data_IF_889615750087
#
_entry.id   IF_889615750087
#
_cell.length_a   1.000
_cell.length_b   1.000
_cell.length_c   1.000
_cell.angle_alpha   90.00
_cell.angle_beta   90.00
_cell.angle_gamma   90.00
#
_symmetry.space_group_name_H-M   'P 1'
#
loop_
_entity.id
_entity.type
_entity.pdbx_description
1 polymer ?
#
# COMPACT_ATOMS: atom_id res chain seq x y z
N UNK A 1 -21.78 -119.24 -35.41
CA UNK A 1 -22.31 -117.74 -35.08
C UNK A 1 -21.22 -117.25 -34.52
N UNK A 2 -20.29 -116.36 -35.36
CA UNK A 2 -19.40 -115.60 -35.19
C UNK A 2 -20.02 -114.12 -35.19
N UNK A 3 -19.88 -113.75 -33.51
CA UNK A 3 -19.97 -111.82 -33.34
C UNK A 3 -18.77 -111.73 -34.01
N UNK A 4 -18.50 -110.67 -34.52
CA UNK A 4 -17.53 -109.56 -35.06
C UNK A 4 -17.76 -108.78 -33.92
N UNK A 5 -16.69 -108.32 -32.91
CA UNK A 5 -16.71 -107.10 -32.23
C UNK A 5 -15.44 -106.45 -32.96
N UNK A 6 -16.54 -105.22 -33.21
CA UNK A 6 -15.93 -104.02 -33.75
C UNK A 6 -14.79 -103.00 -32.64
N UNK A 7 -13.43 -103.41 -33.29
CA UNK A 7 -12.92 -102.75 -32.20
C UNK A 7 -12.85 -100.99 -32.78
N UNK A 8 -13.11 -100.25 -31.59
CA UNK A 8 -13.57 -98.71 -31.51
C UNK A 8 -12.15 -98.31 -31.15
N UNK A 9 -11.61 -97.50 -32.00
CA UNK A 9 -10.25 -96.87 -32.55
C UNK A 9 -10.44 -95.76 -31.48
N UNK A 10 -10.16 -95.41 -30.39
CA UNK A 10 -9.56 -94.48 -29.65
C UNK A 10 -8.89 -93.43 -30.24
N UNK A 11 -9.77 -92.50 -30.55
CA UNK A 11 -9.10 -91.28 -31.11
C UNK A 11 -8.30 -90.39 -30.05
N UNK A 12 -6.87 -90.83 -29.57
CA UNK A 12 -6.39 -90.25 -28.53
C UNK A 12 -5.96 -88.84 -29.15
N UNK A 13 -5.90 -88.82 -30.21
CA UNK A 13 -5.06 -87.03 -30.82
C UNK A 13 -6.30 -86.40 -30.47
N UNK A 14 -7.64 -86.72 -30.89
CA UNK A 14 -9.03 -85.77 -30.82
C UNK A 14 -8.70 -84.98 -29.10
N UNK A 15 -8.81 -86.06 -28.02
CA UNK A 15 -9.07 -85.59 -26.95
C UNK A 15 -7.56 -83.94 -26.52
N UNK A 16 -6.73 -84.59 -27.00
CA UNK A 16 -5.25 -83.66 -26.74
C UNK A 16 -5.50 -83.03 -27.48
N UNK A 17 -5.89 -82.03 -28.76
CA UNK A 17 -6.04 -81.37 -29.52
C UNK A 17 -7.48 -80.28 -28.33
N UNK A 18 -8.37 -81.04 -27.95
CA UNK A 18 -9.31 -80.02 -27.02
C UNK A 18 -8.97 -79.61 -25.79
N UNK A 19 -7.79 -80.46 -25.37
CA UNK A 19 -7.21 -79.61 -24.14
C UNK A 19 -6.65 -78.39 -24.18
N UNK A 20 -5.44 -78.72 -25.75
CA UNK A 20 -4.77 -77.76 -26.16
C UNK A 20 -5.29 -76.29 -26.06
N UNK A 21 -6.47 -76.39 -26.96
CA UNK A 21 -7.41 -75.72 -27.48
C UNK A 21 -7.77 -74.93 -26.51
N UNK A 22 -8.51 -75.83 -25.05
CA UNK A 22 -9.04 -75.29 -23.93
C UNK A 22 -7.93 -74.43 -23.12
N UNK A 23 -6.88 -74.92 -23.02
CA UNK A 23 -5.98 -73.96 -22.75
C UNK A 23 -5.61 -73.22 -23.21
N UNK A 24 -5.34 -72.68 -24.35
CA UNK A 24 -5.50 -71.57 -25.31
C UNK A 24 -6.29 -70.88 -25.10
N UNK A 25 -7.86 -71.04 -24.74
CA UNK A 25 -8.67 -69.80 -24.22
C UNK A 25 -8.40 -69.60 -23.25
N UNK A 26 -7.99 -70.09 -22.04
CA UNK A 26 -7.78 -69.94 -20.77
C UNK A 26 -6.49 -68.90 -20.44
N UNK A 27 -5.69 -69.31 -21.13
CA UNK A 27 -4.59 -68.59 -21.26
C UNK A 27 -4.65 -66.82 -21.85
N UNK A 28 -5.11 -67.29 -23.01
CA UNK A 28 -5.79 -65.70 -23.85
C UNK A 28 -7.23 -64.97 -22.70
N UNK A 29 -7.83 -65.27 -21.60
CA UNK A 29 -8.52 -64.93 -21.08
C UNK A 29 -7.77 -64.45 -19.68
N UNK A 30 -6.97 -65.14 -19.21
CA UNK A 30 -5.95 -64.82 -18.00
C UNK A 30 -5.30 -63.59 -18.68
N UNK A 31 -4.47 -63.58 -19.96
CA UNK A 31 -3.59 -62.32 -20.59
C UNK A 31 -4.56 -61.23 -20.44
N UNK A 32 -6.04 -61.55 -20.94
CA UNK A 32 -6.93 -60.02 -21.47
C UNK A 32 -7.27 -59.44 -20.18
N UNK A 33 -7.35 -60.12 -18.99
CA UNK A 33 -7.72 -59.85 -17.83
C UNK A 33 -6.62 -59.38 -17.23
N UNK A 34 -5.30 -59.74 -17.33
CA UNK A 34 -4.71 -58.63 -16.55
C UNK A 34 -3.76 -57.85 -17.47
N UNK A 35 -3.91 -57.59 -18.68
CA UNK A 35 -3.41 -56.67 -19.45
C UNK A 35 -4.29 -55.52 -19.69
N UNK A 36 -5.50 -55.63 -19.69
CA UNK A 36 -6.31 -54.14 -19.67
C UNK A 36 -6.07 -53.44 -18.32
N UNK A 37 -5.80 -53.80 -17.42
CA UNK A 37 -5.87 -53.16 -16.09
C UNK A 37 -4.35 -52.64 -16.16
N UNK A 38 -3.40 -53.50 -16.47
CA UNK A 38 -2.02 -52.75 -16.62
C UNK A 38 -1.94 -51.53 -17.60
N UNK A 39 -2.55 -51.93 -18.89
CA UNK A 39 -2.74 -50.58 -19.66
C UNK A 39 -3.32 -49.54 -19.28
N UNK A 40 -4.64 -49.83 -18.12
CA UNK A 40 -5.03 -48.47 -17.87
C UNK A 40 -4.41 -47.73 -16.46
N UNK A 41 -3.76 -48.67 -15.63
CA UNK A 41 -2.96 -48.49 -14.65
C UNK A 41 -1.85 -47.19 -15.21
N UNK A 42 -0.90 -47.80 -16.32
CA UNK A 42 0.32 -47.27 -16.92
C UNK A 42 -0.22 -45.78 -17.71
N UNK A 43 -2.02 -45.85 -18.04
CA UNK A 43 -2.30 -44.66 -18.69
C UNK A 43 -2.41 -43.61 -17.50
N UNK A 44 -3.03 -44.19 -16.66
CA UNK A 44 -3.41 -43.35 -15.31
C UNK A 44 -1.89 -42.65 -14.52
N UNK A 45 -1.02 -43.69 -14.34
CA UNK A 45 -0.09 -42.93 -14.33
C UNK A 45 0.86 -41.64 -14.52
N UNK A 46 0.91 -41.95 -16.24
CA UNK A 46 1.53 -41.05 -17.49
C UNK A 46 0.83 -39.57 -17.55
N UNK A 47 -0.95 -40.04 -17.02
CA UNK A 47 -1.90 -38.73 -17.32
C UNK A 47 -1.42 -38.45 -15.42
N UNK A 48 -1.33 -38.77 -14.71
CA UNK A 48 -1.12 -37.70 -13.62
C UNK A 48 0.34 -37.63 -13.58
N UNK A 49 1.76 -38.42 -13.83
CA UNK A 49 2.68 -37.31 -14.20
C UNK A 49 2.84 -36.20 -14.81
N UNK A 50 1.82 -36.56 -16.28
CA UNK A 50 1.80 -35.32 -17.05
C UNK A 50 1.35 -33.86 -16.08
N UNK A 51 -0.09 -34.38 -15.90
CA UNK A 51 -0.72 -33.53 -14.64
C UNK A 51 0.13 -32.88 -13.46
N UNK A 52 1.06 -33.57 -13.20
CA UNK A 52 1.83 -32.58 -12.07
C UNK A 52 2.60 -31.92 -12.83
N UNK A 53 3.36 -32.29 -14.01
CA UNK A 53 4.69 -31.58 -14.34
C UNK A 53 3.41 -30.50 -15.08
N UNK A 54 2.81 -30.66 -15.25
CA UNK A 54 2.17 -29.29 -15.91
C UNK A 54 1.20 -28.00 -14.39
N UNK A 55 1.36 -28.80 -13.50
CA UNK A 55 1.17 -27.99 -12.13
C UNK A 55 2.53 -27.35 -12.10
N UNK A 56 3.53 -28.54 -11.62
CA UNK A 56 4.79 -27.09 -11.68
C UNK A 56 5.46 -26.20 -12.84
N UNK A 57 5.08 -26.71 -14.22
CA UNK A 57 5.55 -25.72 -15.23
C UNK A 57 4.28 -24.48 -14.71
N UNK A 58 3.17 -24.26 -14.28
CA UNK A 58 2.55 -23.36 -14.15
C UNK A 58 3.22 -22.48 -12.65
N UNK A 59 3.51 -23.42 -12.17
CA UNK A 59 4.09 -22.79 -10.78
C UNK A 59 5.54 -21.76 -11.05
N UNK A 60 6.27 -22.67 -11.65
CA UNK A 60 7.28 -21.68 -12.13
C UNK A 60 7.17 -20.71 -13.40
N UNK A 61 5.97 -20.44 -13.96
CA UNK A 61 5.59 -19.49 -15.20
C UNK A 61 5.11 -18.09 -13.38
N UNK A 62 4.20 -18.40 -12.65
CA UNK A 62 3.82 -17.73 -11.59
C UNK A 62 4.82 -17.39 -10.50
N UNK A 63 6.08 -17.78 -10.25
CA UNK A 63 7.29 -17.69 -9.53
C UNK A 63 8.23 -16.96 -10.64
N UNK A 64 8.69 -16.82 -11.65
CA UNK A 64 9.42 -15.97 -12.65
C UNK A 64 8.57 -14.68 -12.72
N UNK A 65 7.57 -15.16 -12.61
CA UNK A 65 6.44 -13.69 -12.81
C UNK A 65 6.20 -12.44 -11.70
N UNK A 66 6.42 -13.47 -10.15
CA UNK A 66 6.70 -12.51 -9.16
C UNK A 66 8.40 -12.38 -8.55
N UNK A 67 9.08 -13.17 -9.12
CA UNK A 67 10.29 -12.05 -9.34
C UNK A 67 10.71 -11.30 -10.20
N UNK A 68 10.43 -11.56 -11.33
CA UNK A 68 10.37 -10.43 -12.07
C UNK A 68 9.67 -8.91 -11.31
N UNK A 69 8.44 -8.93 -10.49
CA UNK A 69 7.38 -7.82 -10.68
C UNK A 69 8.63 -7.78 -8.42
N UNK A 70 9.11 -8.28 -8.35
CA UNK A 70 9.93 -8.25 -7.07
C UNK A 70 10.93 -7.39 -7.15
N UNK A 71 11.73 -7.59 -7.96
CA UNK A 71 12.85 -7.10 -8.14
C UNK A 71 12.96 -6.25 -9.86
N UNK A 72 11.43 -5.02 -9.97
CA UNK A 72 11.24 -4.20 -10.67
C UNK A 72 11.91 -4.46 -11.92
N UNK A 73 11.77 -5.78 -12.77
CA UNK A 73 12.60 -6.11 -13.60
C UNK A 73 11.34 -6.06 -15.00
N UNK A 74 11.45 -5.70 -16.06
CA UNK A 74 10.56 -5.58 -17.22
C UNK A 74 9.81 -7.29 -17.63
N UNK A 75 8.53 -6.73 -17.14
CA UNK A 75 7.81 -7.57 -17.44
C UNK A 75 6.26 -7.51 -18.36
N UNK A 76 6.08 -8.55 -19.25
CA UNK A 76 5.01 -7.89 -20.00
C UNK A 76 3.68 -8.59 -18.99
N UNK A 77 2.48 -8.19 -19.94
CA UNK A 77 0.97 -8.20 -18.66
C UNK A 77 0.99 -9.61 -19.48
N UNK A 78 1.12 -10.43 -20.80
CA UNK A 78 1.03 -11.89 -21.09
C UNK A 78 2.95 -12.14 -21.60
N UNK A 79 3.06 -13.34 -20.97
CA UNK A 79 4.43 -14.15 -21.75
C UNK A 79 3.66 -15.42 -21.24
N UNK A 80 4.78 -16.14 -22.74
CA UNK A 80 4.90 -17.23 -22.99
C UNK A 80 6.05 -18.02 -22.41
N UNK A 81 6.31 -19.17 -21.78
CA UNK A 81 7.74 -19.75 -21.41
C UNK A 81 7.25 -20.91 -22.09
N UNK A 82 8.32 -21.32 -23.16
CA UNK A 82 8.18 -22.52 -23.74
C UNK A 82 9.23 -23.49 -23.32
N UNK A 83 8.69 -25.11 -23.10
CA UNK A 83 10.01 -25.75 -22.43
C UNK A 83 9.91 -26.94 -23.39
N UNK A 84 10.54 -27.45 -23.81
CA UNK A 84 10.60 -28.38 -25.07
C UNK A 84 9.78 -28.31 -25.81
N UNK A 85 8.44 -29.88 -25.71
CA UNK A 85 6.84 -28.92 -26.33
C UNK A 85 6.17 -29.14 -25.63
N UNK A 86 6.15 -27.96 -24.40
CA UNK A 86 5.29 -27.78 -23.09
C UNK A 86 5.31 -26.21 -23.15
N UNK A 87 4.97 -25.56 -22.75
CA UNK A 87 4.51 -23.95 -22.22
C UNK A 87 3.63 -23.77 -21.33
N UNK A 88 4.03 -22.68 -20.52
CA UNK A 88 3.21 -21.75 -19.54
C UNK A 88 2.83 -20.67 -20.53
N UNK A 89 1.42 -20.12 -20.12
CA UNK A 89 0.92 -18.67 -20.06
C UNK A 89 1.30 -18.12 -18.69
N UNK A 90 1.55 -17.24 -19.03
CA UNK A 90 1.30 -16.32 -17.63
C UNK A 90 0.86 -14.81 -18.08
N UNK A 91 -0.06 -14.62 -17.29
CA UNK A 91 -1.42 -13.05 -17.75
C UNK A 91 -0.95 -12.24 -16.04
N UNK A 92 -0.91 -11.23 -16.26
CA UNK A 92 -0.43 -10.17 -15.34
C UNK A 92 -1.66 -9.50 -15.50
N UNK A 93 -2.56 -9.67 -14.06
CA UNK A 93 -3.69 -8.42 -14.28
C UNK A 93 -3.35 -7.35 -12.61
N UNK A 94 -3.82 -5.98 -13.49
CA UNK A 94 -3.77 -4.98 -12.27
C UNK A 94 -5.25 -4.71 -11.91
N UNK A 95 -5.01 -5.10 -10.33
CA UNK A 95 -6.96 -5.18 -9.94
C UNK A 95 -6.61 -3.56 -9.35
N UNK A 96 -7.52 -2.65 -8.71
CA UNK A 96 -7.87 -2.09 -7.67
C UNK A 96 -6.99 -2.47 -6.32
N UNK A 97 -6.90 -1.13 -6.15
CA UNK A 97 -6.29 -1.02 -4.53
C UNK A 97 -4.18 -1.85 -4.52
N UNK A 98 -3.60 -1.24 -5.41
CA UNK A 98 -2.22 -1.79 -5.52
C UNK A 98 -2.19 -3.29 -5.67
N UNK A 99 -2.74 -3.98 -5.54
CA UNK A 99 -3.19 -5.48 -6.06
C UNK A 99 -2.39 -5.94 -7.82
N UNK A 100 -1.70 -7.15 -7.41
CA UNK A 100 -1.29 -7.76 -9.20
C UNK A 100 -2.24 -9.03 -9.08
N UNK A 101 -3.08 -9.61 -9.98
CA UNK A 101 -3.04 -11.01 -9.88
C UNK A 101 -2.44 -11.75 -11.21
N UNK A 102 -1.83 -12.87 -11.15
CA UNK A 102 -0.64 -13.64 -11.85
C UNK A 102 -1.40 -14.88 -12.44
N UNK A 103 -1.56 -15.36 -13.02
CA UNK A 103 -2.51 -16.26 -13.76
C UNK A 103 -1.57 -17.23 -14.17
N UNK A 104 -1.09 -18.03 -13.98
CA UNK A 104 -0.12 -18.67 -15.01
C UNK A 104 -1.13 -20.48 -15.14
N UNK A 105 -1.15 -20.73 -16.62
CA UNK A 105 -1.16 -21.96 -17.08
C UNK A 105 -0.23 -22.71 -18.01
N UNK A 106 0.14 -23.65 -16.86
CA UNK A 106 1.37 -24.89 -17.91
C UNK A 106 0.18 -25.84 -18.71
N UNK A 107 0.91 -25.87 -19.85
CA UNK A 107 0.25 -27.18 -20.64
C UNK A 107 1.29 -28.49 -21.02
N UNK A 108 0.81 -29.30 -20.29
CA UNK A 108 1.92 -30.67 -20.62
C UNK A 108 1.28 -31.84 -21.31
N UNK A 109 1.23 -32.23 -22.51
CA UNK A 109 0.56 -32.73 -23.55
C UNK A 109 -0.86 -32.82 -23.26
N UNK A 110 -1.70 -31.61 -23.43
CA UNK A 110 -3.02 -31.39 -23.37
C UNK A 110 -3.53 -31.51 -22.18
N UNK A 111 -2.65 -31.81 -21.26
CA UNK A 111 -2.91 -31.85 -19.70
C UNK A 111 -2.83 -30.18 -19.13
N UNK A 112 -3.87 -29.73 -18.86
CA UNK A 112 -3.17 -27.85 -18.02
C UNK A 112 -3.77 -27.95 -16.45
N UNK A 113 -2.63 -27.61 -15.86
CA UNK A 113 -3.23 -26.85 -14.74
C UNK A 113 -2.68 -25.78 -14.61
N UNK A 114 -3.48 -24.98 -13.38
CA UNK A 114 -3.56 -23.13 -13.61
C UNK A 114 -3.11 -22.65 -11.74
N UNK A 115 -2.31 -21.70 -11.99
CA UNK A 115 -2.00 -21.67 -10.54
C UNK A 115 -2.28 -19.73 -10.51
N UNK A 116 -3.25 -19.34 -9.18
CA UNK A 116 -3.43 -18.07 -9.22
C UNK A 116 -2.51 -17.49 -8.10
N UNK A 117 -1.83 -16.45 -8.35
CA UNK A 117 -1.58 -15.52 -7.28
C UNK A 117 -1.78 -14.34 -7.40
N UNK A 118 -1.71 -13.79 -5.73
CA UNK A 118 -2.18 -12.20 -5.48
C UNK A 118 -1.03 -11.57 -4.89
N UNK A 119 0.14 -10.70 -5.76
CA UNK A 119 0.78 -9.89 -4.83
C UNK A 119 -0.16 -8.76 -4.58
N UNK A 120 0.02 -7.92 -3.48
CA UNK A 120 -0.20 -6.55 -2.74
C UNK A 120 1.08 -6.05 -2.35
N UNK A 121 1.08 -4.76 -2.87
CA UNK A 121 2.22 -3.60 -2.34
C UNK A 121 1.32 -3.29 -0.82
N UNK A 122 2.10 -3.41 -0.28
CA UNK A 122 2.12 -2.66 0.95
C UNK A 122 0.78 -2.12 1.30
N UNK A 123 -0.29 -2.17 2.55
CA UNK A 123 -1.54 -1.34 2.78
C UNK A 123 -1.08 0.12 1.87
N UNK A 124 -1.54 1.20 1.55
CA UNK A 124 -1.77 2.42 1.14
C UNK A 124 -2.12 3.16 2.57
N UNK A 125 -1.37 4.44 2.92
CA UNK A 125 -2.09 5.35 3.84
C UNK A 125 -3.28 5.54 3.64
N UNK A 126 -4.85 5.42 3.77
CA UNK A 126 -5.54 6.60 3.91
C UNK A 126 -6.06 7.27 4.18
N UNK A 127 -6.39 8.66 3.67
CA UNK A 127 -6.25 9.89 4.01
C UNK A 127 -7.76 10.18 3.49
N UNK A 128 -8.79 10.06 4.44
CA UNK A 128 -10.19 10.47 4.19
C UNK A 128 -10.33 11.62 4.43
N UNK A 129 -9.71 12.53 4.72
CA UNK A 129 -10.01 14.10 5.49
C UNK A 129 -8.78 15.07 4.67
N UNK A 130 -9.16 16.26 4.00
CA UNK A 130 -8.10 17.44 3.70
C UNK A 130 -7.22 17.91 4.55
N UNK A 131 -6.83 17.15 6.12
CA UNK A 131 -6.32 16.77 7.31
C UNK A 131 -7.13 16.38 8.48
N UNK A 132 -5.78 15.81 9.23
CA UNK A 132 -6.42 14.81 10.38
C UNK A 132 -5.60 15.48 11.59
N UNK A 133 -5.52 15.80 12.64
CA UNK A 133 -5.46 16.38 14.06
C UNK A 133 -5.32 15.60 14.62
N UNK A 134 -4.61 14.99 15.79
CA UNK A 134 -4.91 14.89 16.95
C UNK A 134 -5.60 15.44 18.21
N UNK A 135 -5.25 15.15 19.31
CA UNK A 135 -5.80 16.05 20.50
C UNK A 135 -5.20 17.34 21.00
N UNK A 136 -4.41 17.40 20.24
CA UNK A 136 -3.82 19.36 20.10
C UNK A 136 -4.62 20.36 19.11
N UNK A 137 -5.41 19.16 18.30
CA UNK A 137 -5.98 20.11 17.22
C UNK A 137 -6.07 21.16 16.10
N UNK A 138 -6.24 22.12 15.75
CA UNK A 138 -6.40 23.09 14.66
C UNK A 138 -6.11 24.69 15.47
N UNK A 139 -4.81 24.82 14.90
CA UNK A 139 -4.81 27.07 15.07
C UNK A 139 -4.94 27.68 13.37
N UNK A 140 -5.68 27.75 13.33
CA UNK A 140 -5.57 28.69 12.26
C UNK A 140 -5.51 30.31 11.95
N UNK A 141 -4.80 31.11 11.93
CA UNK A 141 -4.52 32.61 11.90
C UNK A 141 -4.49 33.48 10.76
N UNK A 142 -4.78 34.07 10.32
CA UNK A 142 -4.42 35.25 9.58
C UNK A 142 -4.43 34.47 8.08
N UNK A 143 -5.84 34.10 7.56
CA UNK A 143 -6.24 34.31 6.41
C UNK A 143 -5.98 32.82 6.07
N UNK A 144 -5.27 31.62 7.02
CA UNK A 144 -5.42 30.34 6.21
C UNK A 144 -6.36 29.91 6.33
N UNK A 145 -5.91 28.61 5.50
CA UNK A 145 -7.54 27.99 4.89
C UNK A 145 -7.04 26.66 4.57
N UNK A 146 -8.07 25.89 4.76
CA UNK A 146 -8.18 24.42 4.20
C UNK A 146 -9.29 24.52 3.21
N UNK A 147 -8.66 23.87 1.67
CA UNK A 147 -9.69 23.36 0.84
C UNK A 147 -9.50 21.85 0.62
N UNK A 148 -11.00 21.29 1.74
CA UNK A 148 -11.63 20.21 2.02
C UNK A 148 -12.05 20.21 3.24
N UNK A 149 -12.48 19.19 3.34
CA UNK A 149 -13.12 18.66 5.36
C UNK A 149 -11.63 18.43 6.06
N UNK A 150 -12.18 18.68 7.32
CA UNK A 150 -11.14 18.40 8.53
C UNK A 150 -11.70 17.43 9.60
N UNK A 151 -10.93 16.70 10.05
CA UNK A 151 -11.16 15.93 11.33
C UNK A 151 -10.30 16.28 12.27
N UNK A 152 -10.87 16.31 13.31
CA UNK A 152 -9.88 17.03 14.75
C UNK A 152 -10.29 16.09 16.26
N UNK A 153 -9.10 15.28 16.50
CA UNK A 153 -9.52 15.01 17.60
C UNK A 153 -9.62 16.02 18.72
N UNK A 154 -8.98 17.07 18.44
CA UNK A 154 -8.74 18.11 19.48
C UNK A 154 -9.86 19.28 18.94
N UNK A 155 -9.32 20.18 19.69
CA UNK A 155 -10.31 22.27 18.91
C UNK A 155 -9.85 22.37 17.91
N UNK A 156 -10.99 23.14 16.89
CA UNK A 156 -10.34 23.72 16.46
C UNK A 156 -10.35 25.39 16.34
N UNK A 157 -9.77 26.08 16.43
CA UNK A 157 -9.51 27.51 16.77
C UNK A 157 -9.27 27.99 15.82
N UNK A 158 -10.12 29.44 14.88
CA UNK A 158 -9.97 30.32 14.22
C UNK A 158 -9.67 31.86 14.53
N UNK A 159 -9.04 32.07 13.79
CA UNK A 159 -8.91 33.70 13.98
C UNK A 159 -9.06 34.37 12.71
N UNK A 160 -9.04 35.98 12.59
CA UNK A 160 -8.85 36.59 11.43
C UNK A 160 -8.91 35.97 9.84
N UNK A 161 -10.09 35.58 9.63
CA UNK A 161 -10.81 35.03 8.35
C UNK A 161 -10.45 33.61 8.02
N UNK A 162 -9.68 33.47 8.72
CA UNK A 162 -9.65 31.70 8.60
C UNK A 162 -10.84 30.68 7.98
N UNK A 163 -10.49 30.36 7.23
CA UNK A 163 -11.73 29.16 6.66
C UNK A 163 -11.77 27.66 6.11
N UNK A 164 -12.35 27.13 6.37
CA UNK A 164 -12.25 25.77 5.48
C UNK A 164 -13.89 25.49 4.37
N UNK A 165 -12.97 25.12 3.62
CA UNK A 165 -14.25 25.05 2.47
C UNK A 165 -15.35 23.91 2.55
N UNK A 166 -15.03 22.61 2.79
CA UNK A 166 -15.51 21.34 3.30
C UNK A 166 -15.95 21.36 4.47
N UNK A 167 -16.26 20.26 4.99
CA UNK A 167 -17.03 19.86 6.51
C UNK A 167 -15.79 20.08 7.64
N UNK A 168 -15.98 20.40 9.00
CA UNK A 168 -15.62 20.51 9.77
C UNK A 168 -16.21 19.47 10.89
N UNK A 169 -15.27 18.63 11.55
CA UNK A 169 -15.45 17.71 12.25
C UNK A 169 -14.51 18.03 13.77
N UNK A 170 -14.99 18.09 15.03
CA UNK A 170 -14.48 17.68 16.02
C UNK A 170 -14.84 17.04 17.14
N UNK A 171 -14.38 16.08 17.04
CA UNK A 171 -14.32 14.53 18.15
C UNK A 171 -14.90 14.94 19.76
N UNK A 172 -15.43 14.06 20.51
CA UNK A 172 -16.03 14.17 22.16
C UNK A 172 -16.94 15.14 22.42
N UNK A 173 -17.33 14.82 23.77
CA UNK A 173 -18.30 16.04 24.30
C UNK A 173 -17.82 17.04 25.11
N UNK A 174 -16.46 17.40 24.59
CA UNK A 174 -15.87 18.87 25.07
C UNK A 174 -14.92 19.36 23.51
N UNK A 175 -15.51 18.67 22.63
CA UNK A 175 -14.63 19.20 21.45
C UNK A 175 -15.52 20.58 20.77
N UNK A 176 -14.35 21.56 20.48
CA UNK A 176 -14.61 22.90 20.52
C UNK A 176 -14.30 23.53 18.93
N UNK A 177 -15.23 23.91 18.19
CA UNK A 177 -14.91 25.32 16.65
C UNK A 177 -15.43 26.14 17.33
N UNK A 178 -14.21 27.40 16.93
CA UNK A 178 -14.41 28.55 17.16
C UNK A 178 -13.95 29.65 16.45
N UNK A 179 -14.76 30.79 16.20
CA UNK A 179 -13.93 31.43 15.46
C UNK A 179 -13.39 31.07 13.78
N UNK A 180 -14.46 30.28 12.74
CA UNK A 180 -14.38 29.55 11.69
C UNK A 180 -15.27 29.84 11.07
N UNK A 181 -14.94 30.15 9.42
CA UNK A 181 -15.55 29.85 8.48
C UNK A 181 -15.69 28.68 8.02
N UNK A 182 -17.12 27.57 8.09
CA UNK A 182 -17.14 26.73 7.36
C UNK A 182 -17.84 26.54 6.38
N UNK A 183 -17.59 25.83 5.29
CA UNK A 183 -18.16 25.64 4.01
C UNK A 183 -17.88 26.73 3.16
N UNK A 184 -16.97 27.62 3.05
CA UNK A 184 -16.70 28.91 2.57
C UNK A 184 -16.53 28.90 1.22
N UNK A 185 -17.06 29.68 0.26
CA UNK A 185 -16.62 29.23 -1.54
C UNK A 185 -17.62 28.13 -1.98
N UNK A 186 -18.54 27.50 -0.34
CA UNK A 186 -19.52 25.77 -1.22
C UNK A 186 -20.46 25.95 -0.09
N UNK A 187 -20.30 24.79 0.33
CA UNK A 187 -21.48 23.59 1.17
C UNK A 187 -20.48 23.22 1.90
N UNK A 188 -20.71 23.51 3.08
CA UNK A 188 -19.58 22.77 4.41
C UNK A 188 -20.69 22.63 5.66
N UNK A 189 -20.55 21.48 6.86
CA UNK A 189 -21.27 21.55 7.78
C UNK A 189 -20.14 21.72 8.68
N UNK A 190 -20.85 22.22 9.82
CA UNK A 190 -19.89 21.96 11.13
C UNK A 190 -20.16 20.66 12.65
N UNK A 191 -19.54 19.88 13.18
CA UNK A 191 -19.77 19.15 13.99
C UNK A 191 -19.10 19.22 15.11
N UNK A 192 -19.57 19.36 15.89
CA UNK A 192 -18.63 19.36 17.54
C UNK A 192 -19.47 19.95 18.39
N UNK A 193 -19.49 19.13 19.94
CA UNK A 193 -20.01 19.29 20.98
C UNK A 193 -20.33 20.78 20.89
N UNK A 194 -19.26 22.09 21.38
CA UNK A 194 -19.56 23.20 20.56
C UNK A 194 -19.04 24.04 20.05
N UNK A 195 -20.35 24.93 19.19
CA UNK A 195 -19.20 25.67 18.06
C UNK A 195 -19.39 27.34 19.01
N UNK A 196 -18.97 27.80 18.28
CA UNK A 196 -18.68 29.30 19.24
C UNK A 196 -18.07 30.43 18.05
N UNK A 197 -18.80 31.64 17.73
CA UNK A 197 -18.51 32.72 16.89
C UNK A 197 -18.07 32.27 15.74
N UNK A 198 -19.03 31.22 14.80
CA UNK A 198 -18.43 30.45 13.79
C UNK A 198 -19.65 31.10 12.72
N UNK A 199 -19.02 31.50 11.57
CA UNK A 199 -20.02 31.35 10.34
C UNK A 199 -19.73 29.98 9.50
N UNK A 200 -21.16 29.12 9.29
CA UNK A 200 -20.97 28.11 8.43
C UNK A 200 -22.41 28.21 7.60
N UNK A 201 -21.90 27.39 6.33
CA UNK A 201 -22.69 27.51 5.00
C UNK A 201 -23.24 26.72 4.88
N UNK A 202 -23.25 25.46 5.54
CA UNK A 202 -24.17 24.26 5.56
C UNK A 202 -25.05 24.37 7.39
N UNK A 203 -25.17 23.16 7.70
CA UNK A 203 -25.86 22.93 8.96
C UNK A 203 -24.66 23.31 10.26
N UNK A 204 -25.16 23.60 11.57
CA UNK A 204 -23.95 23.79 12.41
C UNK A 204 -24.74 22.15 13.19
N UNK A 205 -24.15 21.53 13.35
CA UNK A 205 -24.53 20.09 14.75
C UNK A 205 -23.93 20.31 15.66
N UNK A 206 -24.65 20.65 17.01
CA UNK A 206 -23.89 20.82 18.51
C UNK A 206 -24.95 20.90 19.12
N UNK A 207 -24.39 20.35 20.43
CA UNK A 207 -25.07 20.57 21.90
C UNK A 207 -25.27 21.73 22.10
N UNK A 208 -23.83 22.63 22.27
CA UNK A 208 -23.96 23.86 22.70
C UNK A 208 -23.51 25.04 21.60
N UNK A 209 -24.05 25.91 21.14
CA UNK A 209 -23.63 26.77 20.15
C UNK A 209 -23.96 28.63 21.00
N UNK A 210 -23.31 29.64 20.66
CA UNK A 210 -23.19 31.22 20.87
C UNK A 210 -22.13 31.74 19.82
N UNK A 211 -23.05 33.08 19.51
CA UNK A 211 -22.31 33.95 18.78
C UNK A 211 -22.51 33.61 16.85
N UNK A 212 -22.88 32.46 16.76
CA UNK A 212 -22.86 31.70 15.17
C UNK A 212 -23.92 32.54 14.14
N UNK A 213 -24.04 32.57 12.90
CA UNK A 213 -24.83 33.03 11.92
C UNK A 213 -25.94 31.91 12.16
N UNK A 214 -25.79 30.72 12.32
CA UNK A 214 -26.95 29.84 12.60
C UNK A 214 -27.43 29.18 13.59
N UNK A 215 -28.63 28.86 14.23
CA UNK A 215 -28.75 27.81 15.37
C UNK A 215 -28.15 26.36 15.31
N UNK A 216 -27.73 25.92 16.94
CA UNK A 216 -27.40 24.31 16.71
C UNK A 216 -28.57 23.51 16.36
N UNK A 217 -28.20 22.44 15.70
CA UNK A 217 -29.70 21.26 15.33
C UNK A 217 -28.28 20.49 16.40
N UNK A 218 -29.19 20.02 17.16
CA UNK A 218 -28.44 18.70 18.14
C UNK A 218 -28.91 17.36 17.61
N UNK A 219 -29.45 16.77 16.47
CA UNK A 219 -30.03 16.09 16.35
C UNK A 219 -29.10 14.69 15.79
N UNK A 220 -27.61 15.77 15.79
CA UNK A 220 -26.48 14.34 15.39
C UNK A 220 -25.81 14.59 17.06
N UNK A 221 -25.12 12.86 17.29
CA UNK A 221 -24.22 12.88 18.28
C UNK A 221 -22.70 13.60 17.45
N UNK A 222 -22.25 13.49 19.01
CA UNK A 222 -21.01 14.40 18.60
C UNK A 222 -20.16 13.30 18.20
N UNK A 223 -19.17 13.66 17.28
CA UNK A 223 -18.25 12.80 16.08
C UNK A 223 -17.37 12.14 17.35
N UNK A 224 -17.18 10.96 16.55
CA UNK A 224 -16.30 10.15 17.60
C UNK A 224 -14.71 10.14 17.58
N UNK A 225 -13.76 10.14 18.55
CA UNK A 225 -12.53 9.93 18.41
C UNK A 225 -11.48 8.87 17.35
N UNK A 226 -11.14 9.88 16.74
CA UNK A 226 -10.43 8.35 15.27
C UNK A 226 -8.94 8.56 15.55
N UNK A 227 -8.49 7.04 15.06
CA UNK A 227 -7.05 6.82 15.17
C UNK A 227 -6.49 8.04 13.94
N UNK A 228 -5.41 8.67 14.26
CA UNK A 228 -4.51 9.11 13.25
C UNK A 228 -4.17 7.79 11.72
N UNK A 229 -4.11 8.88 10.72
CA UNK A 229 -4.06 7.47 9.14
C UNK A 229 -2.85 6.06 9.62
N UNK A 230 -1.64 6.70 9.90
CA UNK A 230 -0.80 5.78 10.18
C UNK A 230 0.15 5.66 11.65
N UNK A 231 -0.04 4.30 11.75
CA UNK A 231 0.26 3.21 12.46
C UNK A 231 1.83 3.32 13.39
N UNK A 232 2.36 2.88 14.38
CA UNK A 232 3.47 3.03 15.07
C UNK A 232 4.13 1.94 14.44
N UNK A 233 3.39 1.03 13.70
CA UNK A 233 4.01 -0.28 13.73
C UNK A 233 4.47 -0.22 11.84
N UNK A 234 3.66 0.52 11.32
CA UNK A 234 3.75 1.09 9.64
C UNK A 234 5.55 1.75 9.50
N UNK A 235 5.22 2.95 10.61
CA UNK A 235 6.15 3.75 10.68
C UNK A 235 7.77 2.70 11.33
N UNK A 236 7.28 2.00 12.18
CA UNK A 236 8.59 0.78 12.45
C UNK A 236 8.99 0.08 11.21
N UNK A 237 8.00 -0.66 10.48
CA UNK A 237 8.65 -1.28 8.85
C UNK A 237 8.80 -0.35 8.20
N UNK A 238 8.73 0.71 8.10
CA UNK A 238 9.07 1.46 6.89
C UNK A 238 10.70 2.07 7.97
N UNK A 239 11.19 2.12 8.57
CA UNK A 239 12.23 2.30 9.62
C UNK A 239 13.46 1.15 9.16
N UNK A 240 12.33 -0.22 9.39
CA UNK A 240 13.70 -1.62 9.27
C UNK A 240 13.87 -1.32 7.80
N UNK A 241 12.76 -1.19 6.64
CA UNK A 241 13.58 -1.04 5.51
C UNK A 241 14.42 0.04 5.18
N UNK A 242 14.46 0.61 5.71
CA UNK A 242 15.41 1.54 5.32
C UNK A 242 16.97 1.57 6.16
N UNK A 243 16.70 0.51 7.29
CA UNK A 243 17.99 0.07 7.92
C UNK A 243 18.38 -1.45 6.86
N UNK A 244 17.48 -1.61 6.41
CA UNK A 244 18.16 -2.96 5.40
C UNK A 244 19.03 -2.61 4.23
N UNK A 245 18.88 -1.72 4.10
CA UNK A 245 18.96 -0.93 2.95
C UNK A 245 20.84 -0.57 3.41
N UNK A 246 21.21 -0.35 4.56
CA UNK A 246 22.27 -0.18 5.14
C UNK A 246 22.43 1.50 5.74
N UNK A 247 23.18 1.35 6.66
CA UNK A 247 23.88 2.33 7.80
C UNK A 247 24.79 3.20 7.65
N UNK A 248 24.90 4.64 7.67
CA UNK A 248 25.56 5.48 7.54
C UNK A 248 25.53 6.38 9.13
N UNK A 249 27.00 6.16 10.09
CA UNK A 249 26.69 6.78 10.96
C UNK A 249 27.36 8.18 11.04
N UNK A 250 27.06 9.34 11.74
CA UNK A 250 27.65 10.34 11.82
C UNK A 250 26.26 11.64 10.98
N UNK A 251 26.51 12.91 11.11
CA UNK A 251 25.78 13.97 10.31
C UNK A 251 26.20 14.06 8.80
N UNK A 252 25.07 13.71 7.90
CA UNK A 252 25.13 13.98 6.37
C UNK A 252 24.56 15.69 6.21
N UNK A 253 25.31 15.82 5.35
CA UNK A 253 25.57 17.26 4.30
C UNK A 253 25.15 17.12 2.87
N UNK A 254 24.12 16.91 2.46
CA UNK A 254 24.20 16.67 0.22
C UNK A 254 24.50 18.30 0.07
N UNK A 255 25.34 18.74 -0.22
CA UNK A 255 26.18 19.55 -0.74
C UNK A 255 25.94 19.79 -2.46
N UNK A 256 25.76 18.90 -3.02
CA UNK A 256 25.53 18.33 -4.27
C UNK A 256 24.74 17.30 -4.97
N UNK A 257 24.27 17.61 -5.72
CA UNK A 257 23.11 16.53 -6.08
C UNK A 257 23.72 15.22 -6.21
N UNK A 258 22.48 14.46 -5.11
CA UNK A 258 22.68 13.16 -4.66
C UNK A 258 21.59 12.49 -4.54
N UNK A 259 21.68 10.87 -4.79
CA UNK A 259 20.59 10.00 -5.16
C UNK A 259 20.95 9.22 -3.44
N UNK A 260 19.83 9.20 -3.26
CA UNK A 260 20.08 8.40 -1.59
C UNK A 260 18.89 7.30 -1.34
N UNK A 261 18.82 6.15 -0.68
CA UNK A 261 18.13 5.26 0.08
C UNK A 261 17.87 4.12 -1.00
N UNK A 262 17.34 3.02 -0.23
CA UNK A 262 17.27 2.91 1.27
C UNK A 262 18.23 3.04 1.92
N UNK A 263 18.16 3.91 2.94
CA UNK A 263 19.28 3.99 3.87
C UNK A 263 18.67 4.33 5.37
N UNK A 264 19.79 4.22 6.29
CA UNK A 264 19.71 4.51 8.12
C UNK A 264 20.88 5.22 8.06
N UNK A 265 20.41 6.65 8.75
CA UNK A 265 21.22 7.54 8.95
C UNK A 265 21.61 7.43 10.54
N UNK A 266 22.08 7.23 11.41
CA UNK A 266 22.43 7.33 12.38
C UNK A 266 23.22 9.14 12.93
N UNK A 267 22.20 9.95 13.03
CA UNK A 267 22.79 11.36 13.04
C UNK A 267 21.71 12.43 12.21
N UNK A 268 22.41 13.66 12.14
CA UNK A 268 21.61 14.39 11.43
C UNK A 268 21.83 14.88 10.12
N UNK A 269 20.65 14.77 9.37
CA UNK A 269 20.75 14.84 7.44
C UNK A 269 20.30 16.65 7.19
N UNK A 270 21.08 17.26 6.59
CA UNK A 270 21.03 18.73 6.05
C UNK A 270 21.41 18.53 4.59
N UNK A 271 20.01 19.44 3.74
CA UNK A 271 19.89 19.27 2.24
C UNK A 271 20.02 20.68 2.02
N UNK A 272 21.30 20.88 1.41
CA UNK A 272 21.61 22.07 1.11
C UNK A 272 21.54 22.08 -0.90
N UNK A 273 21.42 21.30 -0.89
CA UNK A 273 20.94 20.92 -2.32
C UNK A 273 20.08 19.87 -2.84
N UNK A 274 20.31 19.33 -4.41
CA UNK A 274 19.26 18.19 -4.48
C UNK A 274 19.53 16.95 -3.88
N UNK A 275 18.55 16.48 -3.31
CA UNK A 275 18.20 15.03 -3.07
C UNK A 275 17.03 14.27 -3.73
N UNK A 276 17.67 13.45 -4.35
CA UNK A 276 16.92 12.44 -5.24
C UNK A 276 16.36 10.80 -4.32
N UNK A 277 15.42 11.20 -4.15
CA UNK A 277 15.01 9.70 -3.25
C UNK A 277 15.02 8.14 -4.20
N UNK A 278 15.80 7.60 -3.94
CA UNK A 278 15.37 6.73 -4.84
C UNK A 278 14.93 5.52 -3.76
N UNK A 279 14.27 5.33 -2.60
CA UNK A 279 14.12 4.49 -1.63
C UNK A 279 13.94 5.12 -0.27
N UNK A 280 12.99 4.47 0.68
CA UNK A 280 13.10 5.20 1.95
C UNK A 280 14.60 5.55 2.73
N UNK A 281 14.28 6.64 3.15
CA UNK A 281 15.47 7.30 3.77
C UNK A 281 14.70 7.84 5.45
N UNK A 282 15.49 6.72 6.43
CA UNK A 282 15.43 7.35 8.21
C UNK A 282 16.63 8.08 8.44
N UNK A 283 16.18 9.00 9.41
CA UNK A 283 17.09 9.62 10.27
C UNK A 283 16.37 9.61 11.32
N UNK A 284 17.82 8.93 12.36
CA UNK A 284 17.57 8.99 13.75
C UNK A 284 17.73 10.31 14.57
N UNK A 285 17.93 11.34 14.09
CA UNK A 285 18.60 12.79 14.79
C UNK A 285 17.13 13.72 13.55
N UNK A 286 17.89 14.88 13.59
CA UNK A 286 16.95 16.17 12.84
C UNK A 286 17.11 15.92 11.21
N UNK A 287 16.26 16.74 10.48
CA UNK A 287 16.23 16.78 9.15
C UNK A 287 15.98 18.44 9.01
N UNK A 288 16.79 18.97 8.04
CA UNK A 288 16.95 20.12 7.97
C UNK A 288 16.99 20.29 6.45
N UNK A 289 16.49 20.54 5.74
CA UNK A 289 15.66 21.65 4.18
C UNK A 289 16.06 22.18 3.95
N UNK A 290 17.24 22.48 2.67
CA UNK A 290 17.30 24.14 2.25
C UNK A 290 17.36 24.26 1.16
N UNK A 291 17.49 22.87 0.26
CA UNK A 291 17.60 22.31 -1.47
C UNK A 291 16.55 21.85 -1.41
N UNK A 292 16.65 21.16 -2.61
CA UNK A 292 15.63 20.93 -3.81
C UNK A 292 15.35 19.22 -3.11
N UNK A 293 14.24 18.76 -2.59
CA UNK A 293 13.58 16.89 -2.47
C UNK A 293 12.93 16.43 -3.91
N UNK A 294 13.52 15.52 -4.90
CA UNK A 294 12.65 15.01 -5.50
C UNK A 294 12.69 13.49 -5.52
N UNK A 295 11.86 12.94 -6.16
CA UNK A 295 11.63 11.49 -6.36
C UNK A 295 12.32 11.24 -7.62
N UNK A 296 12.94 9.87 -7.21
CA UNK A 296 13.27 9.07 -8.81
C UNK A 296 12.30 8.69 -9.44
N UNK A 297 12.42 9.09 -11.01
CA UNK A 297 11.34 8.67 -11.88
C UNK A 297 10.77 7.29 -11.71
N UNK A 298 11.77 6.09 -11.22
CA UNK A 298 11.22 4.77 -11.29
C UNK A 298 10.14 4.84 -10.07
N UNK A 299 10.02 5.52 -9.51
CA UNK A 299 8.58 5.29 -8.80
C UNK A 299 7.13 5.21 -9.10
N UNK A 300 7.29 5.87 -10.50
CA UNK A 300 6.22 5.95 -11.32
C UNK A 300 4.75 6.71 -10.15
N UNK A 301 3.77 5.96 -9.99
CA UNK A 301 3.21 6.36 -9.53
C UNK A 301 3.08 6.20 -7.70
N UNK A 302 4.03 5.48 -7.47
CA UNK A 302 4.28 5.37 -6.26
C UNK A 302 4.83 6.40 -5.27
N UNK A 303 4.64 6.57 -3.99
CA UNK A 303 5.31 7.42 -2.86
C UNK A 303 6.27 7.11 -2.25
N UNK A 304 7.81 7.68 -1.75
CA UNK A 304 8.58 7.79 -1.12
C UNK A 304 7.89 8.68 0.38
N UNK A 305 9.01 7.84 1.24
CA UNK A 305 8.72 8.29 2.92
C UNK A 305 10.56 8.50 3.06
N UNK A 306 10.13 9.85 3.48
CA UNK A 306 11.72 10.64 4.64
C UNK A 306 10.89 10.58 6.07
N UNK A 307 11.94 9.52 6.96
CA UNK A 307 11.49 9.76 8.66
C UNK A 307 12.62 10.36 8.99
N UNK A 308 12.24 10.76 10.42
CA UNK A 308 12.99 11.70 10.88
C UNK A 308 12.70 11.29 12.61
N UNK A 309 13.63 10.70 13.04
CA UNK A 309 13.24 10.97 14.76
C UNK A 309 13.02 11.61 15.48
N UNK A 310 13.61 12.69 14.73
CA UNK A 310 13.69 14.71 15.54
C UNK A 310 12.99 15.17 14.52
N UNK A 311 12.98 16.07 14.89
CA UNK A 311 12.07 17.60 14.46
C UNK A 311 12.54 17.89 12.31
N UNK A 312 12.06 17.95 11.36
CA UNK A 312 12.02 18.15 9.96
C UNK A 312 11.63 19.70 10.53
N UNK A 313 12.91 20.76 9.64
CA UNK A 313 13.10 22.15 9.12
C UNK A 313 12.64 22.12 7.73
N UNK A 314 11.99 22.82 7.46
CA UNK A 314 11.87 23.10 5.87
C UNK A 314 11.98 24.55 4.96
N UNK A 315 12.99 24.82 5.08
CA UNK A 315 13.30 26.46 5.03
C UNK A 315 12.40 27.39 3.84
N UNK A 316 13.03 28.32 3.43
CA UNK A 316 11.94 29.24 2.61
C UNK A 316 12.39 28.70 1.25
N UNK A 317 11.34 28.73 0.15
CA UNK A 317 11.52 28.81 -0.85
C UNK A 317 11.76 27.21 -1.51
N UNK A 318 11.48 26.25 -0.61
CA UNK A 318 12.13 24.69 -0.89
C UNK A 318 10.88 24.28 -2.08
N UNK A 319 11.23 23.44 -2.79
CA UNK A 319 10.15 22.69 -3.42
C UNK A 319 10.86 21.09 -3.79
N UNK A 320 9.47 20.61 -3.62
CA UNK A 320 9.21 19.08 -3.72
C UNK A 320 8.77 18.51 -5.07
N UNK A 321 9.22 17.69 -5.61
CA UNK A 321 9.09 17.50 -6.72
C UNK A 321 8.80 15.69 -7.12
N UNK A 322 7.57 15.45 -7.79
CA UNK A 322 6.99 13.92 -7.65
C UNK A 322 8.01 13.26 -8.43
N UNK A 323 7.67 12.44 -9.03
CA UNK A 323 8.38 11.19 -9.51
C UNK A 323 8.05 11.82 -11.15
N UNK A 324 7.11 12.77 -11.91
CA UNK A 324 6.60 12.97 -12.48
C UNK A 324 5.87 12.50 -13.27
N UNK A 325 4.75 11.52 -12.29
CA UNK A 325 3.61 10.52 -12.64
C UNK A 325 2.62 10.97 -11.70
N UNK A 326 1.52 11.56 -11.79
CA UNK A 326 0.28 11.49 -10.77
C UNK A 326 0.36 10.59 -10.38
N UNK A 327 -0.65 10.79 -8.86
CA UNK A 327 -0.43 9.83 -7.95
C UNK A 327 0.94 9.65 -6.83
N UNK A 328 2.28 10.01 -7.24
CA UNK A 328 3.47 10.03 -6.70
C UNK A 328 3.42 11.20 -5.93
N UNK A 329 3.75 10.95 -4.17
CA UNK A 329 4.11 11.65 -3.36
C UNK A 329 5.18 11.59 -2.47
N UNK A 330 5.89 12.74 -1.91
CA UNK A 330 6.71 12.78 -0.60
C UNK A 330 5.96 12.50 0.44
N UNK A 331 6.15 11.72 1.42
CA UNK A 331 5.82 11.72 2.56
C UNK A 331 6.72 12.36 3.82
N UNK A 332 6.86 13.34 3.79
CA UNK A 332 8.03 14.02 5.42
C UNK A 332 7.15 13.33 6.93
N UNK A 333 8.07 12.60 7.49
CA UNK A 333 7.21 11.80 8.57
C UNK A 333 8.40 12.19 9.75
N UNK A 334 7.98 12.93 10.55
CA UNK A 334 8.56 13.17 12.15
C UNK A 334 7.86 12.10 13.10
N UNK A 335 8.43 11.39 13.91
CA UNK A 335 8.20 10.56 14.78
C UNK A 335 8.88 11.39 16.20
N UNK A 336 8.97 13.14 15.92
CA UNK A 336 8.89 13.33 17.30
C UNK A 336 7.37 14.03 17.74
N UNK A 337 7.94 14.36 19.19
CA UNK A 337 6.76 15.02 20.26
C UNK A 337 6.96 16.36 20.24
N UNK A 338 7.55 16.85 19.51
CA UNK A 338 8.21 18.56 19.55
C UNK A 338 6.96 19.32 19.43
N UNK A 339 6.70 20.54 20.08
CA UNK A 339 6.47 21.61 20.23
C UNK A 339 7.44 23.11 20.59
N UNK A 340 7.26 24.00 19.97
CA UNK A 340 7.71 25.11 19.54
C UNK A 340 7.95 25.86 21.17
N UNK A 341 6.57 25.68 22.06
CA UNK A 341 6.51 26.10 22.86
C UNK A 341 6.99 25.69 24.28
N UNK A 342 7.65 24.41 23.77
CA UNK A 342 8.22 23.62 24.81
C UNK A 342 10.09 24.13 24.55
N UNK A 343 10.39 24.61 25.64
CA UNK A 343 11.84 24.85 25.78
C UNK A 343 12.76 23.86 26.13
N UNK A 344 13.63 23.74 25.23
CA UNK A 344 15.01 22.72 25.97
C UNK A 344 14.79 21.27 24.87
N UNK A 345 16.12 20.47 25.28
CA UNK A 345 16.17 19.30 24.46
C UNK A 345 14.94 18.16 24.60
N UNK A 346 14.71 17.35 23.62
CA UNK A 346 15.67 17.40 22.52
C UNK A 346 14.88 18.29 20.85
N UNK A 347 13.88 19.31 21.27
CA UNK A 347 12.96 20.14 20.62
C UNK A 347 14.25 21.53 20.06
N UNK A 348 14.61 21.92 21.35
CA UNK A 348 14.97 23.12 21.22
C UNK A 348 14.60 24.17 20.66
N UNK A 349 13.21 24.18 20.68
CA UNK A 349 12.55 25.68 20.17
C UNK A 349 11.96 25.12 18.64
N UNK A 350 11.73 24.19 18.51
CA UNK A 350 11.19 23.37 17.64
C UNK A 350 10.15 22.87 17.21
N UNK A 351 9.18 22.88 16.18
CA UNK A 351 7.96 21.70 15.87
C UNK A 351 8.45 20.27 15.56
N UNK A 352 7.63 19.42 15.86
CA UNK A 352 7.86 18.05 14.96
C UNK A 352 8.58 18.62 13.52
N UNK A 353 7.41 19.20 13.09
CA UNK A 353 7.68 19.75 11.26
C UNK A 353 7.32 21.38 11.35
N UNK A 354 8.57 22.11 10.97
CA UNK A 354 8.15 23.57 10.93
C UNK A 354 8.33 23.51 9.30
N UNK A 355 7.03 24.51 8.37
CA UNK A 355 7.51 24.81 7.14
C UNK A 355 7.02 26.19 7.11
N UNK A 356 8.33 26.57 6.50
CA UNK A 356 8.29 28.31 6.30
C UNK A 356 8.19 28.37 4.93
N UNK A 357 8.13 29.84 4.82
CA UNK A 357 7.88 30.66 3.55
C UNK A 357 7.66 30.31 2.41
N UNK A 358 6.76 30.37 1.61
CA UNK A 358 6.03 30.50 -0.01
C UNK A 358 6.99 28.67 -0.26
N UNK A 359 6.97 27.25 0.70
CA UNK A 359 7.44 26.04 0.65
C UNK A 359 5.99 25.17 0.05
N UNK A 360 5.93 24.66 -1.09
CA UNK A 360 4.66 23.76 -1.39
C UNK A 360 5.29 22.51 -1.29
N UNK A 361 4.61 21.34 -0.18
CA UNK A 361 5.11 19.83 0.21
C UNK A 361 3.67 19.22 -0.14
N UNK A 362 4.06 17.97 -0.43
CA UNK A 362 2.63 16.84 -0.78
C UNK A 362 2.43 16.62 0.51
N UNK A 363 2.85 16.04 1.42
CA UNK A 363 2.17 15.60 2.54
C UNK A 363 3.49 15.41 3.64
N UNK A 364 2.77 15.71 5.03
CA UNK A 364 3.14 15.62 6.32
C UNK A 364 2.83 15.31 7.36
N UNK A 365 3.54 14.23 8.20
CA UNK A 365 2.79 13.51 9.49
C UNK A 365 4.18 13.38 10.63
N UNK A 366 3.33 13.99 11.23
CA UNK A 366 3.80 14.61 12.78
C UNK A 366 2.67 14.15 13.59
N UNK A 367 2.00 12.68 14.01
CA UNK A 367 1.16 12.34 14.69
C UNK A 367 1.75 12.69 15.96
N UNK A 368 2.85 12.67 17.15
CA UNK A 368 3.22 12.39 17.88
C UNK A 368 2.91 14.14 18.60
N UNK A 369 3.75 15.21 17.57
CA UNK A 369 4.14 16.50 17.72
C UNK A 369 3.18 17.55 17.21
N UNK A 370 3.94 18.62 16.93
CA UNK A 370 3.27 19.98 16.07
C UNK A 370 3.43 20.01 14.82
N UNK A 371 2.72 19.97 13.79
CA UNK A 371 3.29 20.87 12.31
C UNK A 371 3.03 22.19 12.49
N UNK A 372 3.87 23.00 12.01
CA UNK A 372 3.70 24.26 11.95
C UNK A 372 3.85 24.78 10.45
N UNK A 373 2.65 25.74 10.07
CA UNK A 373 2.91 26.34 8.86
C UNK A 373 2.95 27.68 8.82
N UNK A 374 3.66 28.33 8.23
CA UNK A 374 4.25 29.72 7.65
C UNK A 374 3.97 30.81 6.81
N UNK A 375 3.55 32.02 6.76
CA UNK A 375 3.89 32.57 5.28
C UNK A 375 3.72 32.11 3.97
N UNK A 376 2.19 31.87 3.53
CA UNK A 376 1.97 31.39 2.40
C UNK A 376 2.47 29.98 2.04
N UNK A 377 3.09 29.11 2.94
CA UNK A 377 3.28 27.85 2.82
C UNK A 377 1.99 26.73 2.52
N UNK A 378 2.45 25.93 1.51
CA UNK A 378 1.20 25.38 1.03
C UNK A 378 1.35 23.55 1.38
N UNK A 379 0.59 22.99 1.24
CA UNK A 379 0.36 21.23 1.12
C UNK A 379 -0.64 20.30 1.03
N UNK A 380 -0.50 19.43 0.80
CA UNK A 380 -1.82 18.69 0.00
C UNK A 380 -2.21 18.02 1.22
N UNK A 381 -1.84 17.21 1.95
CA UNK A 381 -2.02 16.93 3.14
C UNK A 381 -1.18 16.63 4.78
N UNK A 382 -1.91 17.51 5.44
CA UNK A 382 -1.26 17.07 6.63
C UNK A 382 -2.03 16.42 7.82
N UNK A 383 -0.96 15.77 8.74
CA UNK A 383 -0.93 15.30 9.94
C UNK A 383 -0.43 15.59 10.98
N UNK A 384 -0.75 15.98 11.95
CA UNK A 384 -0.36 16.47 13.70
C UNK A 384 -0.91 15.67 14.55
N UNK A 385 -0.49 15.75 15.75
CA UNK A 385 -1.07 15.75 17.20
C UNK A 385 -1.79 17.19 17.02
N UNK A 386 -0.66 18.00 16.91
CA UNK A 386 -1.67 19.78 16.49
C UNK A 386 -0.77 20.27 14.90
N UNK A 387 -1.94 21.00 14.69
CA UNK A 387 -1.89 21.88 13.47
C UNK A 387 -1.95 23.16 13.63
N UNK A 388 -0.82 23.99 13.15
CA UNK A 388 -0.78 25.36 13.13
C UNK A 388 -0.65 25.80 12.02
N UNK A 389 -1.36 26.91 11.63
CA UNK A 389 -1.20 27.51 10.09
C UNK A 389 -1.33 29.11 10.38
N UNK A 390 -0.38 29.45 10.15
CA UNK A 390 -0.42 31.25 9.92
C UNK A 390 -0.09 31.84 8.68
N UNK A 391 -0.86 33.22 8.89
CA UNK A 391 -0.32 33.86 7.26
C UNK A 391 -0.32 33.49 5.80
N UNK A 392 -1.80 33.53 5.59
CA UNK A 392 -1.99 32.94 4.20
C UNK A 392 -1.23 31.93 4.02
N UNK A 393 -1.42 30.71 4.87
CA UNK A 393 -0.97 29.13 4.44
C UNK A 393 -2.10 28.22 4.21
N UNK A 394 -2.11 28.02 3.50
CA UNK A 394 -3.35 26.60 2.45
C UNK A 394 -2.99 25.50 2.92
N UNK A 395 -4.27 24.38 2.74
CA UNK A 395 -4.01 22.78 2.56
C UNK A 395 -5.01 22.86 0.52
N UNK A 396 -4.29 22.37 0.01
CA UNK A 396 -5.13 21.88 -1.35
C UNK A 396 -5.16 20.27 -0.96
N UNK A 397 -6.41 19.77 -0.27
CA UNK A 397 -6.26 18.45 -0.96
C UNK A 397 -6.93 18.31 -1.91
N UNK A 398 -6.04 17.36 -2.82
CA UNK A 398 -6.32 16.53 -3.87
C UNK A 398 -7.20 15.40 -4.02
N UNK A 399 -8.07 14.78 -4.56
CA UNK A 399 -8.98 13.70 -4.56
C UNK A 399 -7.79 12.00 -4.74
N UNK A 400 -6.97 12.65 -5.39
CA UNK A 400 -6.17 11.89 -5.36
C UNK A 400 -5.07 10.75 -4.29
N UNK A 401 -5.44 11.52 -3.33
CA UNK A 401 -4.90 11.54 -2.06
C UNK A 401 -5.38 10.35 -1.32
N UNK A 402 -7.10 9.80 -1.23
CA UNK A 402 -7.87 9.14 -0.37
C UNK A 402 -7.20 7.42 -0.99
N UNK A 403 -6.14 6.77 -1.49
CA UNK A 403 -5.44 5.79 -2.11
C UNK A 403 -4.13 5.83 -1.93
N UNK A 404 -3.02 6.77 -1.25
CA UNK A 404 -1.98 6.74 -1.73
C UNK A 404 -0.87 5.94 -1.39
N UNK A 405 -0.26 4.93 -2.34
CA UNK A 405 0.57 3.58 -1.84
C UNK A 405 1.91 4.34 -1.40
N UNK A 406 2.90 4.33 -0.29
CA UNK A 406 3.94 4.43 0.15
C UNK A 406 4.51 3.09 -0.02
N UNK A 407 5.66 2.92 -0.60
CA UNK A 407 6.29 1.79 -0.72
C UNK A 407 7.26 2.22 -0.52
N UNK A 408 8.36 1.36 0.35
CA UNK A 408 9.87 1.17 0.74
C UNK A 408 10.77 1.07 -0.55
N UNK A 409 10.43 1.25 -1.61
CA UNK A 409 11.06 1.47 -3.20
C UNK A 409 10.41 1.63 -4.37
N UNK A 410 11.32 1.73 -5.66
CA UNK A 410 10.19 2.38 -6.97
C UNK A 410 9.37 0.28 -6.79
N UNK A 411 10.36 -0.54 -6.48
CA UNK A 411 9.90 -1.56 -7.06
C UNK A 411 8.49 -2.15 -6.00
N UNK A 412 8.07 -1.19 -5.33
CA UNK A 412 7.19 -1.18 -4.01
C UNK A 412 7.41 -3.12 -3.10
N UNK A 413 7.50 -2.74 -1.84
CA UNK A 413 7.67 -4.26 -1.05
C UNK A 413 6.27 -5.09 -1.41
N UNK A 414 6.29 -5.54 -2.67
CA UNK A 414 4.89 -6.48 -3.17
C UNK A 414 5.12 -7.57 -2.08
N UNK A 415 4.09 -7.72 -1.69
CA UNK A 415 3.97 -9.05 -0.80
C UNK A 415 3.24 -10.32 -1.26
N UNK A 416 3.52 -11.67 -1.37
CA UNK A 416 2.52 -12.55 -1.52
C UNK A 416 1.10 -12.60 -0.83
N UNK A 417 0.16 -12.31 -1.09
CA UNK A 417 -0.99 -12.20 -0.38
C UNK A 417 -1.90 -13.74 -0.63
N UNK A 418 -2.05 -13.93 -1.52
CA UNK A 418 -2.45 -15.52 -1.66
C UNK A 418 -1.78 -16.11 -2.58
N UNK A 419 -1.80 -17.96 -2.71
CA UNK A 419 -0.78 -18.52 -3.64
C UNK A 419 -1.99 -19.74 -3.76
N UNK A 420 -2.58 -20.07 -4.70
CA UNK A 420 -3.36 -21.35 -4.83
C UNK A 420 -3.46 -21.91 -6.34
N UNK A 421 -3.47 -23.50 -6.53
CA UNK A 421 -4.21 -23.96 -7.57
C UNK A 421 -5.81 -23.97 -7.78
N UNK A 422 -6.31 -23.52 -9.29
CA UNK A 422 -7.17 -23.23 -9.24
C UNK A 422 -8.17 -24.44 -10.55
N UNK A 423 -9.22 -24.70 -9.99
CA UNK A 423 -9.36 -25.58 -11.32
C UNK A 423 -9.96 -25.20 -12.07
#
# INVERSE_FOLDING_TARGET
>A
MKKDFKKIKKNKGAAMLIVVVFFLFISLAIITGLVSPTIREFKNTNMNLKSKQSYFLAESGGEDATYRILNNMAISESEVIALDNNSVNTTITTLLGNTKQIVSLGDVGRLQRKTNLTLKTGEGVVFKYGSQAGQGGFVFQNNSYVNGSLYSNGNIIGSNNAYITGDAFVAGGTGLISNMRVGYGGTGSAHAHNITGSTVTGTIYCQIGSGNNKSCDPSQPDPEVKDLPISDDKITEWKTDATNGGTTSGNITISTPTILGPQKIIGNLTIDSTLTIANTIYVTGNIVINGTVKLDSSYGATSAILIADGYITISNGVVFQDSGTTGSYILLLSNSTCDASVYGAPCNGHNAIDVSNNSSISIVNAQKGTVYFSNNASVKEAVGNKIELKNNTHFDYGSGLIDVGFTSGPSGAWTVDSWGETQ
#
